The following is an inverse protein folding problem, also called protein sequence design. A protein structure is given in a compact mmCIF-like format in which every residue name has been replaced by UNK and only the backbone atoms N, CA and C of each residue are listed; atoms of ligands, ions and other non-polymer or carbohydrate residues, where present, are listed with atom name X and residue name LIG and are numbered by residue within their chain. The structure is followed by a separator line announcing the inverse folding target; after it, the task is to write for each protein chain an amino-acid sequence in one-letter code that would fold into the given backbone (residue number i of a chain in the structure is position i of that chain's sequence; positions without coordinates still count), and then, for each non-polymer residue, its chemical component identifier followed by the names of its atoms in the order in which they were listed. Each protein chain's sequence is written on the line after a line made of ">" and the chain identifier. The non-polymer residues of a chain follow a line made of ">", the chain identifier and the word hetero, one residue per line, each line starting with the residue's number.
data_IF_016168740441
#
_entry.id   IF_016168740441
#
_cell.length_a   1.000
_cell.length_b   1.000
_cell.length_c   1.000
_cell.angle_alpha   90.00
_cell.angle_beta   90.00
_cell.angle_gamma   90.00
#
_symmetry.space_group_name_H-M   'P 1'
#
loop_
_entity.id
_entity.type
_entity.pdbx_description
1 polymer ?
#
# COMPACT_ATOMS: atom_id res chain seq x y z
N UNK A 1 71.81 -9.02 -19.97
CA UNK A 1 71.61 -8.08 -20.37
C UNK A 1 69.98 -8.17 -21.82
N UNK A 2 68.89 -8.25 -21.69
CA UNK A 2 68.04 -7.86 -20.20
C UNK A 2 66.43 -8.26 -20.63
N UNK A 3 65.63 -8.93 -19.92
CA UNK A 3 64.48 -8.32 -19.85
C UNK A 3 63.33 -9.32 -20.57
N UNK A 4 62.09 -9.98 -20.81
CA UNK A 4 61.25 -10.38 -19.61
C UNK A 4 60.34 -11.07 -20.34
N UNK A 5 59.74 -12.02 -20.02
CA UNK A 5 58.08 -12.17 -19.47
C UNK A 5 57.78 -13.62 -19.31
N UNK A 6 58.79 -13.90 -18.27
CA UNK A 6 58.06 -15.10 -17.65
C UNK A 6 56.93 -14.54 -16.27
N UNK A 7 55.96 -15.00 -17.66
CA UNK A 7 54.35 -14.01 -16.39
C UNK A 7 53.29 -14.54 -17.56
N UNK A 8 52.42 -15.65 -16.81
CA UNK A 8 51.07 -16.09 -17.46
C UNK A 8 50.88 -17.15 -18.82
N UNK A 9 51.38 -18.17 -18.73
CA UNK A 9 50.93 -19.36 -19.51
C UNK A 9 50.81 -20.75 -18.45
N UNK A 10 50.68 -19.94 -16.93
CA UNK A 10 49.54 -20.92 -16.11
C UNK A 10 48.37 -21.74 -16.76
N UNK A 11 48.87 -23.25 -17.53
CA UNK A 11 48.31 -24.02 -18.00
C UNK A 11 46.87 -24.42 -17.48
N UNK A 12 45.35 -24.80 -17.90
CA UNK A 12 44.70 -25.84 -17.76
C UNK A 12 43.67 -25.18 -16.50
N UNK A 13 42.01 -25.08 -17.38
CA UNK A 13 40.66 -26.07 -16.78
C UNK A 13 39.73 -25.30 -16.27
N UNK A 14 39.60 -23.70 -16.27
CA UNK A 14 38.31 -23.43 -15.68
C UNK A 14 37.30 -23.21 -16.61
N UNK A 15 36.91 -24.01 -17.53
CA UNK A 15 35.96 -24.38 -18.04
C UNK A 15 34.86 -24.96 -18.07
N UNK A 16 34.98 -25.59 -17.14
CA UNK A 16 33.78 -26.98 -16.64
C UNK A 16 32.80 -26.59 -15.43
N UNK A 17 33.10 -25.65 -14.81
CA UNK A 17 31.69 -25.37 -13.54
C UNK A 17 30.79 -25.80 -14.19
N UNK A 18 30.34 -26.76 -13.85
CA UNK A 18 28.80 -27.15 -14.02
C UNK A 18 27.82 -26.28 -13.48
N UNK A 19 27.52 -25.27 -13.80
CA UNK A 19 26.34 -24.17 -13.79
C UNK A 19 25.35 -25.12 -13.53
N UNK A 20 25.00 -25.98 -14.17
CA UNK A 20 23.41 -27.00 -13.64
C UNK A 20 22.80 -27.06 -12.22
N UNK A 21 22.05 -26.25 -12.01
CA UNK A 21 21.98 -26.66 -9.99
C UNK A 21 21.05 -28.16 -9.89
N UNK A 22 22.71 -28.64 -9.29
CA UNK A 22 21.87 -29.84 -8.87
C UNK A 22 20.70 -30.42 -8.16
N UNK A 23 19.78 -31.19 -8.81
CA UNK A 23 18.49 -31.52 -8.09
C UNK A 23 18.12 -31.52 -6.25
N UNK A 24 17.63 -31.03 -5.73
CA UNK A 24 17.63 -31.43 -4.34
C UNK A 24 17.68 -32.49 -3.59
N UNK A 25 18.92 -33.54 -2.83
CA UNK A 25 18.59 -34.73 -2.48
C UNK A 25 17.24 -34.78 -2.18
N UNK A 26 16.87 -34.03 -1.41
CA UNK A 26 15.18 -34.26 -0.67
C UNK A 26 14.40 -32.97 -1.06
N UNK A 27 13.27 -33.48 -1.84
CA UNK A 27 12.01 -32.43 -1.95
C UNK A 27 11.04 -33.05 -0.80
N UNK A 28 10.70 -31.75 -0.22
CA UNK A 28 9.63 -31.49 0.48
C UNK A 28 7.92 -31.75 0.04
N UNK A 29 8.00 -33.53 0.27
CA UNK A 29 6.24 -33.52 0.14
C UNK A 29 5.53 -32.86 1.12
N UNK A 30 4.40 -32.43 0.59
CA UNK A 30 3.59 -32.09 1.35
C UNK A 30 2.82 -33.63 1.97
N UNK A 31 3.03 -33.16 2.74
CA UNK A 31 1.98 -34.62 3.66
C UNK A 31 0.23 -34.14 3.51
N UNK A 32 -0.65 -34.62 2.78
CA UNK A 32 -1.96 -34.07 2.76
C UNK A 32 -2.75 -35.32 3.54
N UNK A 33 -3.41 -34.53 4.50
CA UNK A 33 -4.20 -35.54 5.46
C UNK A 33 -5.25 -36.01 4.75
N UNK A 34 -5.93 -37.15 4.40
CA UNK A 34 -6.97 -37.86 3.49
C UNK A 34 -8.24 -36.38 4.10
N UNK A 35 -8.50 -36.10 5.09
CA UNK A 35 -9.60 -35.06 5.02
C UNK A 35 -8.97 -34.03 5.11
N UNK A 36 -9.40 -32.96 4.53
CA UNK A 36 -9.32 -31.34 4.67
C UNK A 36 -10.57 -30.68 5.84
N UNK A 37 -10.35 -30.35 6.61
CA UNK A 37 -11.52 -30.24 7.50
C UNK A 37 -11.53 -28.55 7.66
N UNK A 38 -11.72 -28.23 6.37
CA UNK A 38 -12.37 -27.03 5.68
C UNK A 38 -13.55 -26.15 6.85
N UNK A 39 -14.13 -27.13 7.15
CA UNK A 39 -15.30 -27.04 7.94
C UNK A 39 -15.37 -26.40 9.61
N UNK A 40 -14.14 -26.97 9.87
CA UNK A 40 -13.95 -26.33 11.42
C UNK A 40 -12.46 -24.93 10.82
N UNK A 41 -12.36 -24.10 9.60
CA UNK A 41 -12.11 -22.92 9.71
C UNK A 41 -13.10 -21.83 9.56
N UNK A 42 -12.45 -21.20 10.42
CA UNK A 42 -13.55 -19.85 11.18
C UNK A 42 -12.92 -18.61 10.66
N UNK A 43 -13.67 -17.81 10.34
CA UNK A 43 -12.92 -16.49 9.71
C UNK A 43 -12.15 -15.94 11.37
N UNK A 44 -10.89 -15.25 11.25
CA UNK A 44 -10.12 -14.78 11.58
C UNK A 44 -10.77 -13.75 12.90
N UNK A 45 -10.37 -14.21 14.00
CA UNK A 45 -11.11 -12.99 15.22
C UNK A 45 -10.60 -11.47 15.00
N UNK A 46 -11.98 -10.72 14.68
CA UNK A 46 -11.71 -9.36 15.13
C UNK A 46 -12.15 -9.24 15.92
N UNK A 47 -10.70 -8.62 16.63
CA UNK A 47 -11.02 -7.85 17.98
C UNK A 47 -11.63 -6.44 18.01
N UNK A 48 -11.92 -6.71 19.60
CA UNK A 48 -13.24 -4.95 19.81
C UNK A 48 -12.14 -4.21 19.66
N UNK A 49 -12.43 -2.41 19.16
CA UNK A 49 -11.95 -1.70 19.91
C UNK A 49 -11.94 -0.78 20.43
N UNK A 50 -11.07 -0.15 21.21
CA UNK A 50 -11.83 0.91 22.30
C UNK A 50 -11.15 2.64 21.94
N UNK A 51 -11.75 3.77 21.31
CA UNK A 51 -11.53 4.98 20.84
C UNK A 51 -11.85 5.98 21.93
N UNK A 52 -10.86 6.62 22.19
CA UNK A 52 -10.66 7.96 23.35
C UNK A 52 -11.51 8.72 22.85
N UNK A 53 -12.09 9.95 23.27
CA UNK A 53 -12.85 10.77 23.13
C UNK A 53 -12.19 11.85 22.47
N UNK A 54 -12.53 12.16 21.20
CA UNK A 54 -12.06 13.25 20.59
C UNK A 54 -11.19 12.92 19.74
N UNK A 55 -10.99 11.45 19.92
CA UNK A 55 -9.90 10.73 18.82
C UNK A 55 -10.70 9.78 17.94
N UNK A 56 -10.20 10.42 16.34
CA UNK A 56 -10.93 9.86 14.93
C UNK A 56 -9.81 9.28 13.90
N UNK A 57 -9.37 8.19 14.67
CA UNK A 57 -8.58 7.33 14.06
C UNK A 57 -8.97 6.88 12.46
N UNK A 58 -7.95 7.09 11.87
CA UNK A 58 -8.25 6.77 10.13
C UNK A 58 -8.32 5.78 9.28
N UNK A 59 -7.79 4.64 10.40
CA UNK A 59 -8.07 2.68 9.97
C UNK A 59 -9.32 2.34 10.28
N UNK A 60 -10.17 3.07 11.35
CA UNK A 60 -11.48 2.90 11.11
C UNK A 60 -12.34 3.46 10.15
N UNK A 61 -12.14 4.26 9.27
CA UNK A 61 -12.56 4.19 7.60
C UNK A 61 -13.04 3.22 6.77
N UNK A 62 -12.07 1.68 7.52
CA UNK A 62 -11.88 0.98 6.83
C UNK A 62 -12.15 -0.20 7.59
N UNK A 63 -13.45 -0.30 8.33
CA UNK A 63 -14.52 -1.41 9.34
C UNK A 63 -14.87 -1.91 8.48
N UNK A 64 -15.72 -1.72 7.45
CA UNK A 64 -15.89 -2.39 6.29
C UNK A 64 -15.34 -3.84 5.90
N UNK A 65 -14.17 -3.53 5.70
CA UNK A 65 -13.80 -4.79 5.19
C UNK A 65 -13.42 -5.97 6.56
N UNK A 66 -13.04 -6.85 6.26
CA UNK A 66 -13.41 -8.31 7.22
C UNK A 66 -12.56 -9.79 6.13
N UNK A 67 -11.41 -10.23 6.69
CA UNK A 67 -11.03 -11.52 6.57
C UNK A 67 -12.05 -11.97 5.03
N UNK A 68 -11.24 -12.26 3.92
CA UNK A 68 -12.32 -12.25 2.48
C UNK A 68 -13.28 -11.55 2.43
N UNK A 69 -13.34 -10.63 2.45
CA UNK A 69 -14.22 -9.54 2.77
C UNK A 69 -13.72 -8.54 2.27
N UNK A 70 -12.57 -7.98 1.30
CA UNK A 70 -11.79 -7.03 1.23
C UNK A 70 -10.69 -7.35 2.00
N UNK A 71 -10.23 -7.79 2.47
CA UNK A 71 -8.73 -8.02 3.07
C UNK A 71 -7.87 -8.98 2.43
N UNK A 72 -6.87 -9.05 1.88
CA UNK A 72 -6.04 -8.09 2.11
C UNK A 72 -6.24 -7.00 1.29
N UNK A 73 -6.05 -5.62 2.05
CA UNK A 73 -6.21 -4.20 1.68
C UNK A 73 -5.26 -4.04 1.02
N UNK A 74 -5.77 -3.32 -0.30
CA UNK A 74 -5.68 -3.01 -2.17
C UNK A 74 -4.51 -2.02 -2.21
N UNK A 75 -4.08 -1.43 -2.89
CA UNK A 75 -3.49 0.07 -2.75
C UNK A 75 -4.72 1.22 -3.17
N UNK A 76 -5.82 0.20 -3.51
CA UNK A 76 -7.18 1.51 -3.54
C UNK A 76 -7.73 2.08 -2.15
N UNK A 77 -7.62 0.96 -1.33
CA UNK A 77 -7.82 1.49 -0.17
C UNK A 77 -7.04 2.48 0.95
N UNK A 78 -5.91 1.89 0.96
CA UNK A 78 -4.32 2.81 1.27
C UNK A 78 -4.30 4.34 0.06
N UNK A 79 -5.01 4.62 -1.00
CA UNK A 79 -5.52 5.86 -1.75
C UNK A 79 -6.23 6.30 -1.56
N UNK A 80 -7.33 5.81 -0.95
CA UNK A 80 -8.36 6.34 -0.41
C UNK A 80 -8.15 7.03 1.59
N UNK A 81 -7.11 6.46 1.79
CA UNK A 81 -6.99 7.01 3.23
C UNK A 81 -5.65 8.11 2.84
N UNK A 82 -5.24 8.68 1.96
CA UNK A 82 -4.15 9.06 1.84
C UNK A 82 -4.36 10.33 0.89
N UNK A 83 -5.67 10.06 0.36
CA UNK A 83 -6.82 11.38 -0.15
C UNK A 83 -7.48 12.19 0.71
N UNK A 84 -8.11 11.50 1.65
CA UNK A 84 -8.57 11.60 3.07
C UNK A 84 -7.59 12.35 3.83
N UNK A 85 -6.37 11.99 4.15
CA UNK A 85 -5.16 12.99 4.60
C UNK A 85 -4.93 14.32 3.89
N UNK A 86 -4.92 14.54 2.81
CA UNK A 86 -4.76 15.41 2.35
C UNK A 86 -5.69 16.66 1.92
N UNK A 87 -6.80 15.86 2.09
CA UNK A 87 -8.17 17.04 2.10
C UNK A 87 -7.80 17.68 3.37
N UNK A 88 -7.88 16.64 4.70
CA UNK A 88 -7.92 17.61 5.87
C UNK A 88 -6.89 18.12 6.27
N UNK A 89 -5.43 18.12 5.62
CA UNK A 89 -4.43 19.19 5.82
C UNK A 89 -5.17 20.15 5.13
N UNK A 90 -5.79 20.45 3.75
CA UNK A 90 -5.91 21.78 3.58
C UNK A 90 -7.03 22.22 3.65
N UNK A 91 -8.08 21.43 4.79
CA UNK A 91 -9.08 21.96 4.90
C UNK A 91 -8.69 22.57 6.56
N UNK A 92 -7.84 21.98 6.98
CA UNK A 92 -6.92 22.23 8.46
C UNK A 92 -6.43 23.77 7.89
N UNK A 93 -5.54 24.13 7.23
CA UNK A 93 -4.93 25.43 6.64
C UNK A 93 -6.05 26.54 6.15
N UNK A 94 -7.16 25.96 5.75
CA UNK A 94 -8.34 26.90 5.56
C UNK A 94 -8.44 27.85 6.32
N UNK A 95 -8.28 29.13 6.91
CA UNK A 95 -8.91 30.18 7.34
C UNK A 95 -10.33 30.09 7.86
N UNK A 96 -10.91 30.23 9.29
CA UNK A 96 -11.56 29.87 9.60
C UNK A 96 -13.40 31.14 9.07
N UNK A 97 -14.16 30.44 8.49
CA UNK A 97 -14.74 31.56 8.11
C UNK A 97 -15.49 32.60 8.82
N UNK A 98 -15.23 32.85 10.05
CA UNK A 98 -15.75 33.80 11.23
C UNK A 98 -14.87 35.04 10.93
N UNK A 99 -13.62 34.71 10.69
CA UNK A 99 -12.23 35.58 10.17
C UNK A 99 -12.36 36.50 8.66
N UNK A 100 -12.59 35.50 7.81
CA UNK A 100 -12.67 35.91 6.63
C UNK A 100 -14.21 36.56 6.12
N UNK A 101 -15.52 36.58 6.99
CA UNK A 101 -16.47 37.08 6.73
C UNK A 101 -16.66 38.13 5.72
N UNK A 102 -16.07 39.16 6.37
CA UNK A 102 -15.84 40.56 5.70
C UNK A 102 -14.90 40.78 4.62
N UNK A 103 -14.02 39.42 4.09
CA UNK A 103 -13.37 40.12 3.21
C UNK A 103 -13.96 39.00 2.15
N UNK A 104 -14.49 39.72 1.28
CA UNK A 104 -14.79 39.20 -0.03
C UNK A 104 -14.07 38.66 -1.00
N UNK A 105 -12.77 39.24 -0.98
CA UNK A 105 -11.56 38.08 -1.93
C UNK A 105 -11.19 37.35 -0.93
N UNK A 106 -10.64 36.97 -0.02
CA UNK A 106 -10.88 36.03 0.74
C UNK A 106 -11.47 34.91 0.62
N UNK A 107 -12.89 35.22 1.04
CA UNK A 107 -13.92 34.01 0.94
C UNK A 107 -13.62 33.47 -0.86
N UNK A 108 -13.61 34.50 -1.96
CA UNK A 108 -13.63 33.83 -3.27
C UNK A 108 -11.89 33.20 -3.41
N UNK A 109 -11.06 32.95 -2.62
CA UNK A 109 -10.15 32.41 -2.60
C UNK A 109 -10.53 31.26 -1.98
N UNK A 110 -11.08 31.08 -0.86
CA UNK A 110 -11.47 30.08 -0.17
C UNK A 110 -12.64 29.33 -0.84
N UNK A 111 -13.57 29.43 -1.44
CA UNK A 111 -14.58 28.81 -2.09
C UNK A 111 -14.07 27.95 -3.89
N UNK A 112 -12.76 28.63 -3.86
CA UNK A 112 -11.70 28.59 -5.18
C UNK A 112 -11.59 26.79 -4.78
N UNK A 113 -10.80 27.36 -3.62
CA UNK A 113 -10.04 26.39 -3.23
C UNK A 113 -10.81 24.76 -3.18
N UNK A 114 -11.94 25.06 -2.48
CA UNK A 114 -13.12 23.96 -2.10
C UNK A 114 -13.27 23.64 -3.37
N UNK A 115 -13.66 24.14 -4.53
CA UNK A 115 -13.88 23.75 -5.45
C UNK A 115 -13.17 22.92 -6.36
N UNK A 116 -12.21 23.34 -6.18
CA UNK A 116 -10.38 22.87 -7.00
C UNK A 116 -10.06 21.13 -6.17
N UNK A 117 -10.68 20.89 -4.65
CA UNK A 117 -10.23 20.11 -4.26
C UNK A 117 -12.14 18.90 -4.02
N UNK A 118 -13.43 19.31 -4.58
CA UNK A 118 -14.65 18.88 -4.97
C UNK A 118 -14.34 18.51 -6.23
N UNK A 119 -13.92 18.89 -7.23
CA UNK A 119 -13.56 18.35 -8.57
C UNK A 119 -12.72 17.49 -8.95
N UNK A 120 -11.74 17.55 -7.91
CA UNK A 120 -10.62 16.39 -7.97
C UNK A 120 -11.19 15.05 -7.49
N UNK A 121 -12.42 15.32 -6.34
CA UNK A 121 -13.10 13.79 -5.21
C UNK A 121 -13.80 13.36 -6.69
N UNK A 122 -14.73 14.18 -8.18
CA UNK A 122 -15.56 14.35 -8.66
C UNK A 122 -14.95 13.28 -9.86
N UNK A 123 -13.90 13.88 -10.08
CA UNK A 123 -12.74 12.96 -11.05
C UNK A 123 -12.31 11.86 -10.45
N UNK A 124 -11.81 11.24 -9.32
CA UNK A 124 -11.57 10.04 -9.08
C UNK A 124 -12.69 9.09 -8.86
N UNK A 125 -14.06 10.10 -8.65
CA UNK A 125 -15.49 9.02 -8.30
C UNK A 125 -15.61 8.79 -9.69
N UNK A 126 -15.59 9.08 -10.71
CA UNK A 126 -16.00 9.18 -12.01
C UNK A 126 -15.19 7.79 -12.93
N UNK A 127 -14.06 7.95 -12.66
CA UNK A 127 -12.64 6.67 -12.70
C UNK A 127 -13.31 5.30 -11.87
N UNK A 128 -14.02 5.68 -10.68
CA UNK A 128 -14.23 4.31 -9.91
C UNK A 128 -15.77 4.07 -10.41
N UNK A 129 -16.90 4.51 -11.44
CA UNK A 129 -17.50 4.24 -12.28
C UNK A 129 -17.61 3.26 -13.34
N UNK A 130 -16.57 3.99 -13.71
CA UNK A 130 -16.60 3.73 -15.15
C UNK A 130 -15.38 2.49 -15.41
N UNK A 131 -14.82 1.96 -14.17
CA UNK A 131 -13.83 0.64 -14.19
C UNK A 131 -14.56 -0.58 -13.86
#
# INVERSE_FOLDING_TARGET
>A
MDITLDSLAGNQNITQIDLRPKPPVYVSRYVQTMYRDSEAQTDPYSPLYVVNTGENPETLKLTSLSYGYGLPVGLFDVERIERSRQRREIEANLPPYKDIANNLVQIAKRCKILEGLENREWYFREREVEA
#
